data_IF_768348803265
#
_entry.id   IF_768348803265
#
_cell.length_a   1.000
_cell.length_b   1.000
_cell.length_c   1.000
_cell.angle_alpha   90.00
_cell.angle_beta   90.00
_cell.angle_gamma   90.00
#
_symmetry.space_group_name_H-M   'P 1'
#
loop_
_entity.id
_entity.type
_entity.pdbx_description
1 polymer ?
#
# COMPACT_ATOMS: atom_id res chain seq x y z
N UNK A 1 15.04 -9.16 -4.18
CA UNK A 1 15.78 -9.74 -3.21
C UNK A 1 15.93 -8.32 -1.73
N UNK A 2 15.91 -9.02 -0.60
CA UNK A 2 16.45 -8.20 0.59
C UNK A 2 17.67 -8.22 1.50
N UNK A 3 18.38 -7.10 2.32
CA UNK A 3 19.49 -7.75 2.72
C UNK A 3 19.48 -8.90 3.30
N UNK A 4 18.46 -9.24 4.10
CA UNK A 4 18.96 -10.53 4.55
C UNK A 4 18.18 -11.86 3.65
N UNK A 5 17.64 -11.67 2.82
CA UNK A 5 16.75 -12.79 1.65
C UNK A 5 17.17 -12.21 0.37
N UNK A 6 18.75 -12.63 -0.33
CA UNK A 6 18.49 -12.59 -1.63
C UNK A 6 17.71 -13.33 -2.44
N UNK A 7 17.59 -12.96 -4.28
CA UNK A 7 16.92 -12.80 -5.31
C UNK A 7 15.83 -13.89 -4.51
N UNK A 8 15.69 -15.14 -4.60
CA UNK A 8 14.14 -16.02 -4.60
C UNK A 8 14.45 -16.55 -3.28
N UNK A 9 15.09 -16.27 -2.33
CA UNK A 9 15.35 -16.98 -1.02
C UNK A 9 14.46 -16.79 -0.08
N UNK A 10 13.45 -15.65 -0.27
CA UNK A 10 12.36 -15.28 0.66
C UNK A 10 11.17 -15.81 -0.10
N UNK A 11 10.67 -15.98 -1.18
CA UNK A 11 9.88 -16.83 -1.64
C UNK A 11 10.06 -18.36 -1.46
N UNK A 12 11.06 -18.68 -1.20
CA UNK A 12 11.30 -20.20 -1.28
C UNK A 12 11.53 -20.62 0.15
N UNK A 13 11.99 -19.88 1.00
CA UNK A 13 11.10 -19.64 2.50
C UNK A 13 10.30 -19.39 2.78
N UNK A 14 8.92 -18.64 2.19
CA UNK A 14 8.17 -18.88 3.15
C UNK A 14 7.14 -19.86 2.82
N UNK A 15 7.28 -20.29 0.93
CA UNK A 15 6.72 -21.42 0.79
C UNK A 15 7.00 -22.48 1.94
N UNK A 16 8.68 -22.70 2.23
CA UNK A 16 8.50 -23.57 3.04
C UNK A 16 7.87 -23.77 4.61
N UNK A 17 7.67 -22.66 4.47
CA UNK A 17 6.46 -22.49 6.12
C UNK A 17 5.00 -22.56 5.96
N UNK A 18 4.48 -22.81 5.01
CA UNK A 18 3.41 -22.75 4.03
C UNK A 18 2.62 -21.73 3.68
N UNK A 19 3.54 -20.60 3.77
CA UNK A 19 3.38 -19.14 3.04
C UNK A 19 3.04 -19.02 1.87
N UNK A 20 1.92 -18.72 1.31
CA UNK A 20 1.94 -18.61 0.05
C UNK A 20 1.34 -17.06 -0.63
N UNK A 21 2.25 -17.06 -1.77
CA UNK A 21 2.20 -15.64 -2.29
C UNK A 21 0.91 -15.61 -3.38
N UNK A 22 0.41 -14.39 -2.78
CA UNK A 22 -1.09 -14.25 -3.62
C UNK A 22 -2.18 -15.20 -2.42
N UNK A 23 -2.05 -15.38 -1.74
CA UNK A 23 -2.99 -16.44 -0.53
C UNK A 23 -2.89 -16.08 0.55
N UNK A 24 -1.35 -15.90 1.01
CA UNK A 24 -1.50 -15.58 2.78
C UNK A 24 -0.10 -14.79 2.67
N UNK A 25 0.36 -14.45 1.67
CA UNK A 25 1.32 -13.30 1.68
C UNK A 25 0.76 -12.37 0.46
N UNK A 26 0.79 -10.85 0.71
CA UNK A 26 0.41 -10.03 -0.24
C UNK A 26 0.32 -8.42 0.31
N UNK A 27 0.00 -7.43 -1.06
CA UNK A 27 0.55 -6.33 -0.21
C UNK A 27 -0.90 -5.49 -0.79
N UNK A 28 -1.29 -4.46 -0.36
CA UNK A 28 -2.51 -3.25 -1.16
C UNK A 28 -1.60 -1.86 -1.15
N UNK A 29 -1.80 -0.94 -2.23
CA UNK A 29 -1.72 0.24 -1.93
C UNK A 29 -2.90 1.16 -1.98
N UNK A 30 -3.40 2.00 -1.09
CA UNK A 30 -4.45 3.06 -1.21
C UNK A 30 -3.92 4.18 -1.69
N UNK A 31 -4.94 5.37 -0.75
CA UNK A 31 -4.36 6.69 -1.47
C UNK A 31 -3.58 7.67 -0.14
N UNK A 32 -3.40 6.71 0.99
CA UNK A 32 -2.53 7.10 2.39
C UNK A 32 -1.78 5.97 2.48
N UNK A 33 -1.91 5.19 2.49
CA UNK A 33 -0.95 4.17 2.76
C UNK A 33 -0.65 3.13 1.73
N UNK A 34 0.41 2.24 2.00
CA UNK A 34 0.61 0.82 1.42
C UNK A 34 0.72 -0.16 2.77
N UNK A 35 0.13 -1.19 2.41
CA UNK A 35 0.39 -2.59 3.90
C UNK A 35 0.83 -3.84 2.97
N UNK A 36 1.54 -4.66 3.59
CA UNK A 36 2.31 -5.61 3.56
C UNK A 36 1.84 -6.49 4.52
N UNK A 37 1.57 -7.99 4.38
CA UNK A 37 0.96 -8.86 4.96
C UNK A 37 1.12 -10.16 5.23
N UNK A 38 1.19 -11.01 5.80
CA UNK A 38 1.45 -12.55 6.39
C UNK A 38 -0.01 -12.56 6.77
N UNK A 39 -0.69 -13.80 6.15
CA UNK A 39 -1.67 -14.80 6.64
C UNK A 39 -1.39 -15.76 7.41
N UNK A 40 -1.60 -16.22 8.36
CA UNK A 40 -1.25 -17.72 8.95
C UNK A 40 -0.13 -18.82 8.72
N UNK A 41 0.50 -17.87 9.19
CA UNK A 41 1.68 -18.14 10.00
C UNK A 41 2.12 -19.32 11.17
N UNK A 42 2.78 -20.29 11.12
CA UNK A 42 2.80 -21.08 11.81
C UNK A 42 3.01 -20.81 12.72
N UNK A 43 2.27 -20.48 14.40
CA UNK A 43 2.88 -19.71 15.74
C UNK A 43 3.46 -20.78 16.28
N UNK A 44 3.21 -21.88 16.50
CA UNK A 44 3.54 -23.04 16.95
C UNK A 44 5.29 -23.51 16.65
N UNK A 45 5.44 -23.08 15.52
CA UNK A 45 6.90 -22.61 15.21
C UNK A 45 7.68 -20.79 15.66
N UNK A 46 8.06 -21.03 16.79
CA UNK A 46 9.24 -19.80 16.82
C UNK A 46 9.26 -19.07 15.98
N UNK A 47 10.56 -20.26 15.45
CA UNK A 47 11.52 -19.31 13.87
C UNK A 47 11.00 -19.01 12.92
N UNK A 48 9.59 -19.53 12.74
CA UNK A 48 8.88 -18.67 11.48
C UNK A 48 8.18 -17.32 11.64
N UNK A 49 8.16 -17.04 13.10
CA UNK A 49 7.34 -15.63 13.28
C UNK A 49 8.42 -14.87 13.40
N UNK A 50 9.50 -15.15 13.69
CA UNK A 50 10.52 -14.53 14.03
C UNK A 50 11.49 -14.19 12.71
N UNK A 51 11.35 -15.41 11.97
CA UNK A 51 12.15 -14.81 10.42
C UNK A 51 11.04 -13.89 9.36
N UNK A 52 9.12 -14.29 10.24
CA UNK A 52 8.77 -13.50 9.13
C UNK A 52 8.87 -11.76 9.59
N UNK A 53 9.07 -11.43 11.10
CA UNK A 53 9.45 -10.86 11.62
C UNK A 53 10.93 -9.85 10.92
N UNK A 54 11.49 -10.84 10.64
CA UNK A 54 12.97 -10.53 10.13
C UNK A 54 12.81 -9.83 8.57
N UNK A 55 11.26 -10.34 7.99
CA UNK A 55 11.08 -9.74 6.25
C UNK A 55 10.65 -8.52 6.45
N UNK A 56 9.49 -8.34 7.53
CA UNK A 56 9.01 -6.97 7.54
C UNK A 56 9.95 -6.27 7.72
N UNK A 57 11.11 -6.34 8.96
CA UNK A 57 12.10 -5.44 8.93
C UNK A 57 13.05 -4.88 7.38
N UNK A 58 13.14 -5.79 6.89
CA UNK A 58 13.55 -5.93 5.27
C UNK A 58 13.10 -4.95 4.46
N UNK A 59 11.42 -5.62 4.29
CA UNK A 59 10.75 -4.79 3.47
C UNK A 59 10.28 -2.92 3.85
N UNK A 60 10.40 -2.93 5.68
CA UNK A 60 11.17 -1.47 5.60
C UNK A 60 11.87 -1.20 5.48
N UNK A 61 13.19 -1.35 5.41
CA UNK A 61 14.28 -0.24 5.61
C UNK A 61 15.49 -1.40 4.54
N UNK A 62 15.27 -2.86 3.85
CA UNK A 62 16.31 -3.21 3.56
C UNK A 62 16.03 -4.27 2.31
N UNK A 63 15.24 -3.53 1.11
CA UNK A 63 14.90 -3.87 -0.11
C UNK A 63 15.70 -3.44 -0.92
N UNK A 64 16.51 -4.37 -1.66
CA UNK A 64 17.41 -4.29 -2.26
C UNK A 64 17.41 -3.15 -3.82
N UNK A 65 16.16 -3.22 -3.61
CA UNK A 65 15.66 -2.18 -5.44
C UNK A 65 16.87 -2.34 -6.77
N UNK A 66 17.70 -3.07 -7.10
CA UNK A 66 18.48 -3.57 -7.47
C UNK A 66 17.59 -2.67 -9.14
N UNK A 67 18.64 -2.38 -10.19
CA UNK A 67 18.37 -1.67 -11.51
C UNK A 67 17.71 -2.74 -12.17
N UNK A 68 17.91 -3.96 -12.52
CA UNK A 68 17.30 -4.99 -12.44
C UNK A 68 16.07 -5.70 -12.33
N UNK A 69 15.81 -5.70 -10.93
CA UNK A 69 14.52 -6.01 -10.50
C UNK A 69 13.82 -4.99 -10.75
N UNK A 70 13.89 -3.40 -10.99
CA UNK A 70 13.04 -2.75 -10.73
C UNK A 70 12.44 -2.30 -12.69
N UNK A 71 13.33 -2.46 -13.57
CA UNK A 71 13.20 -2.90 -14.95
C UNK A 71 12.26 -4.26 -15.30
N UNK A 72 12.54 -5.02 -14.20
CA UNK A 72 11.53 -6.36 -14.60
C UNK A 72 10.18 -6.27 -14.48
N UNK A 73 10.34 -5.50 -13.21
CA UNK A 73 8.53 -5.07 -12.79
C UNK A 73 7.88 -4.45 -13.52
N UNK A 74 8.46 -3.10 -14.45
CA UNK A 74 7.85 -2.37 -15.18
C UNK A 74 6.68 -3.30 -16.17
N UNK A 75 6.59 -4.18 -16.75
CA UNK A 75 6.11 -5.29 -17.30
C UNK A 75 4.96 -5.70 -16.84
N UNK A 76 5.63 -6.46 -15.18
CA UNK A 76 4.51 -6.63 -14.30
C UNK A 76 3.13 -5.45 -14.08
N UNK A 77 3.67 -4.37 -13.40
CA UNK A 77 3.23 -3.37 -13.47
C UNK A 77 1.77 -3.25 -14.89
N UNK A 78 2.50 -2.90 -15.79
CA UNK A 78 1.87 -2.95 -17.13
C UNK A 78 0.97 -3.85 -17.29
N UNK A 79 1.15 -4.81 -17.13
CA UNK A 79 0.24 -6.05 -16.97
C UNK A 79 -1.11 -6.06 -16.36
N UNK A 80 -0.97 -5.78 -14.86
CA UNK A 80 -1.51 -5.23 -14.09
C UNK A 80 -2.57 -4.30 -14.46
N UNK A 81 -2.14 -3.34 -14.86
CA UNK A 81 -2.72 -2.19 -15.43
C UNK A 81 -3.84 -2.36 -16.49
N UNK A 82 -3.49 -3.14 -17.57
CA UNK A 82 -4.28 -3.60 -18.61
C UNK A 82 -5.20 -4.42 -18.27
N UNK A 83 -5.18 -5.51 -17.27
CA UNK A 83 -6.39 -6.21 -16.48
C UNK A 83 -7.15 -5.48 -15.48
N UNK A 84 -6.72 -4.47 -15.10
CA UNK A 84 -7.25 -3.54 -14.14
C UNK A 84 -8.58 -2.63 -14.74
N UNK A 85 -7.41 -1.88 -15.70
CA UNK A 85 -8.19 -0.65 -16.16
C UNK A 85 -8.90 -1.09 -16.95
N UNK A 86 -10.17 -1.88 -16.73
CA UNK A 86 -10.98 -2.03 -17.89
C UNK A 86 -12.67 -1.52 -17.40
N UNK A 87 -13.48 -1.18 -18.26
CA UNK A 87 -15.13 -0.84 -18.03
C UNK A 87 -15.29 0.09 -17.10
N UNK A 88 -15.72 0.07 -15.59
CA UNK A 88 -15.71 1.18 -14.60
C UNK A 88 -14.89 1.49 -14.21
N UNK A 89 -13.72 0.56 -13.83
CA UNK A 89 -12.45 1.61 -13.97
C UNK A 89 -11.69 2.89 -14.32
N UNK A 90 -11.82 2.38 -16.07
CA UNK A 90 -11.47 3.13 -16.86
C UNK A 90 -12.53 4.19 -16.70
N UNK A 91 -14.09 4.62 -16.19
CA UNK A 91 -14.67 5.42 -16.36
C UNK A 91 -14.14 6.44 -14.97
N UNK A 92 -14.26 5.58 -13.78
CA UNK A 92 -13.50 5.97 -12.86
C UNK A 92 -12.00 7.36 -12.96
N UNK A 93 -10.90 6.61 -14.00
CA UNK A 93 -10.11 7.37 -14.03
C UNK A 93 -10.31 8.43 -14.64
N UNK A 94 -11.67 8.89 -15.39
CA UNK A 94 -11.84 9.43 -16.17
C UNK A 94 -12.74 10.67 -15.23
N UNK A 95 -13.71 9.88 -14.20
CA UNK A 95 -14.08 10.97 -13.58
C UNK A 95 -13.58 11.43 -12.17
N UNK A 96 -12.52 11.04 -11.36
CA UNK A 96 -12.14 11.12 -10.32
C UNK A 96 -11.34 12.52 -10.32
N UNK A 97 -10.67 12.85 -11.36
CA UNK A 97 -9.99 14.88 -12.07
C UNK A 97 -11.21 15.88 -11.29
N UNK A 98 -12.31 15.50 -11.96
CA UNK A 98 -13.67 16.53 -11.89
C UNK A 98 -14.20 16.40 -10.73
N UNK A 99 -14.37 15.38 -10.02
CA UNK A 99 -15.40 15.05 -8.58
C UNK A 99 -14.56 15.28 -7.75
N UNK A 100 -12.79 15.34 -7.68
CA UNK A 100 -11.75 15.98 -6.75
C UNK A 100 -11.53 17.72 -7.27
N UNK A 101 -11.79 18.30 -8.41
CA UNK A 101 -11.66 19.54 -8.84
C UNK A 101 -10.43 19.66 -9.01
N UNK A 102 -9.71 18.90 -9.32
CA UNK A 102 -8.07 18.80 -9.65
C UNK A 102 -7.15 18.77 -8.18
N UNK A 103 -7.71 18.35 -7.27
CA UNK A 103 -6.84 17.87 -6.28
C UNK A 103 -6.27 16.46 -6.53
N UNK A 104 -5.29 16.06 -5.89
CA UNK A 104 -4.16 14.99 -5.88
C UNK A 104 -5.14 13.92 -6.10
N UNK A 105 -6.26 13.55 -5.14
CA UNK A 105 -7.13 12.25 -5.13
C UNK A 105 -7.41 12.21 -6.25
N UNK A 106 -7.80 12.80 -7.44
CA UNK A 106 -8.42 12.63 -8.80
C UNK A 106 -6.95 12.47 -9.93
N UNK A 107 -6.06 12.23 -9.56
CA UNK A 107 -5.34 12.30 -10.90
C UNK A 107 -4.10 10.91 -10.06
N UNK A 108 -4.22 10.74 -9.02
CA UNK A 108 -3.22 10.10 -8.39
C UNK A 108 -3.89 8.66 -7.85
N UNK A 109 -3.93 7.83 -8.83
CA UNK A 109 -4.71 6.08 -8.84
C UNK A 109 -3.26 5.40 -8.41
N UNK A 110 -3.49 4.70 -7.22
CA UNK A 110 -2.61 3.82 -6.62
C UNK A 110 -2.09 2.91 -7.83
N UNK A 111 -2.27 2.74 -8.35
CA UNK A 111 -1.92 1.75 -10.21
C UNK A 111 -0.60 2.83 -10.69
N UNK A 112 -0.95 4.23 -10.47
CA UNK A 112 0.29 5.10 -10.95
C UNK A 112 0.23 5.53 -12.66
N UNK A 113 0.56 6.53 -12.55
CA UNK A 113 0.54 6.91 -14.46
C UNK A 113 1.60 5.87 -15.66
N UNK A 114 1.30 5.37 -16.46
CA UNK A 114 1.87 4.48 -17.26
C UNK A 114 3.20 5.13 -17.69
N UNK A 115 2.70 6.58 -18.12
CA UNK A 115 4.27 7.30 -18.49
C UNK A 115 5.15 7.55 -17.22
N UNK A 116 5.28 7.59 -15.62
CA UNK A 116 5.97 7.56 -14.81
C UNK A 116 6.48 6.17 -14.83
N UNK A 117 5.74 5.25 -14.98
CA UNK A 117 6.28 3.87 -14.74
C UNK A 117 7.54 3.77 -15.82
N UNK A 118 7.25 4.28 -17.26
CA UNK A 118 8.00 3.87 -18.22
C UNK A 118 9.31 4.68 -17.77
N UNK A 119 9.26 5.93 -17.15
CA UNK A 119 10.31 7.11 -17.74
C UNK A 119 10.89 7.28 -16.18
N UNK A 120 10.19 6.95 -14.93
CA UNK A 120 11.46 6.62 -14.00
C UNK A 120 12.24 6.08 -14.05
N UNK A 121 13.37 6.53 -13.17
CA UNK A 121 14.56 6.02 -13.10
C UNK A 121 14.76 5.80 -11.69
N UNK A 122 15.83 4.68 -11.98
CA UNK A 122 15.79 3.42 -10.81
C UNK A 122 16.11 4.68 -8.93
N UNK A 123 16.71 5.17 -9.50
CA UNK A 123 17.56 6.17 -8.74
C UNK A 123 16.13 7.19 -7.74
N UNK A 124 15.23 7.61 -8.76
CA UNK A 124 14.06 8.09 -8.52
C UNK A 124 13.29 7.39 -6.74
N UNK A 125 13.35 5.80 -7.87
CA UNK A 125 12.39 4.56 -6.71
C UNK A 125 13.24 4.57 -5.53
N UNK A 126 14.38 4.49 -5.65
CA UNK A 126 15.33 4.48 -4.19
C UNK A 126 15.35 5.52 -3.61
N UNK A 127 15.62 7.05 -4.14
CA UNK A 127 14.93 8.00 -3.20
C UNK A 127 13.62 8.31 -2.91
N UNK A 128 13.18 7.61 -3.52
CA UNK A 128 11.37 7.56 -2.93
C UNK A 128 11.52 6.21 -1.60
N UNK A 129 11.91 5.40 -1.79
CA UNK A 129 11.94 4.39 -0.95
C UNK A 129 12.53 4.88 0.27
N UNK A 130 13.77 5.43 0.85
CA UNK A 130 14.67 5.86 1.42
C UNK A 130 14.05 7.43 2.16
N UNK A 131 13.43 8.06 1.26
CA UNK A 131 12.53 9.02 2.02
C UNK A 131 11.49 9.01 2.48
N UNK A 132 10.48 8.08 2.34
CA UNK A 132 9.57 7.95 3.20
C UNK A 132 9.30 6.01 3.89
N UNK A 133 10.00 5.29 3.43
CA UNK A 133 10.13 4.00 3.99
C UNK A 133 11.02 4.49 5.43
N UNK A 134 10.64 4.90 6.55
CA UNK A 134 11.13 5.02 7.86
C UNK A 134 9.98 4.61 9.26
N UNK A 135 10.72 4.68 10.33
CA UNK A 135 10.22 3.94 11.62
C UNK A 135 8.78 4.94 11.97
N UNK A 136 9.08 6.34 12.09
CA UNK A 136 7.98 7.69 12.22
C UNK A 136 6.78 7.54 11.11
N UNK A 137 7.40 6.59 10.15
CA UNK A 137 5.89 6.44 9.08
C UNK A 137 5.34 5.24 9.30
N UNK A 138 5.64 4.13 9.83
CA UNK A 138 5.52 2.87 9.96
C UNK A 138 4.62 2.36 10.96
N UNK A 139 4.11 1.69 10.95
CA UNK A 139 3.18 0.70 12.01
C UNK A 139 3.16 -0.74 11.64
N UNK A 140 3.66 -1.79 12.89
CA UNK A 140 3.70 -2.62 13.32
C UNK A 140 3.03 -3.63 13.79
N UNK A 141 1.76 -4.56 13.23
CA UNK A 141 0.91 -4.91 13.85
C UNK A 141 0.94 -6.86 13.98
N UNK A 142 0.78 -7.07 15.03
CA UNK A 142 0.42 -8.63 15.04
C UNK A 142 -0.49 -9.24 16.01
N UNK A 143 -0.95 -10.39 15.06
CA UNK A 143 -2.38 -10.80 15.82
C UNK A 143 -2.06 -12.34 15.59
N UNK A 144 -2.62 -12.86 16.69
CA UNK A 144 -2.54 -14.33 16.52
C UNK A 144 -2.19 -15.06 17.71
N UNK A 145 -2.28 -16.15 18.25
CA UNK A 145 -1.75 -16.93 19.41
C UNK A 145 -0.10 -16.97 19.20
N UNK A 146 0.48 -15.87 19.67
CA UNK A 146 1.75 -15.23 20.30
C UNK A 146 2.38 -14.79 21.42
N UNK A 147 3.10 -14.92 22.14
CA UNK A 147 3.77 -14.24 23.27
C UNK A 147 4.28 -13.03 22.79
N UNK A 148 3.77 -12.31 23.78
CA UNK A 148 3.26 -10.72 23.29
C UNK A 148 5.13 -9.84 23.85
N UNK A 149 5.51 -10.59 24.74
CA UNK A 149 6.87 -10.03 25.17
C UNK A 149 7.65 -10.21 24.32
N UNK A 150 7.98 -11.77 23.70
CA UNK A 150 8.80 -12.37 22.70
C UNK A 150 8.46 -11.32 21.33
N UNK A 151 7.72 -11.12 20.67
CA UNK A 151 7.01 -10.21 19.82
C UNK A 151 7.52 -8.43 20.14
N UNK A 152 7.55 -7.84 20.92
CA UNK A 152 7.86 -6.59 21.99
C UNK A 152 9.37 -6.33 21.59
N UNK A 153 10.07 -7.49 22.23
CA UNK A 153 11.43 -7.88 22.32
C UNK A 153 12.04 -7.70 20.81
N UNK A 154 11.19 -8.59 19.98
CA UNK A 154 11.79 -8.62 18.56
C UNK A 154 11.33 -7.14 17.51
N UNK A 155 10.72 -6.84 17.85
CA UNK A 155 10.62 -5.46 17.17
C UNK A 155 11.50 -4.63 17.56
N UNK A 156 11.28 -4.12 19.16
CA UNK A 156 13.14 -3.63 19.62
C UNK A 156 14.11 -4.33 19.07
N UNK A 157 14.93 -5.15 18.54
CA UNK A 157 16.14 -5.76 18.44
C UNK A 157 15.98 -5.40 16.78
N UNK A 158 15.01 -5.44 15.70
CA UNK A 158 15.33 -5.18 14.75
C UNK A 158 14.76 -4.00 14.22
N UNK A 159 14.07 -3.00 14.48
CA UNK A 159 13.88 -2.05 14.44
C UNK A 159 14.15 -0.83 14.96
N UNK A 160 14.44 -0.86 16.41
CA UNK A 160 15.49 0.21 16.88
C UNK A 160 16.93 0.94 16.34
N UNK A 161 17.23 0.04 15.79
CA UNK A 161 18.43 0.57 15.06
C UNK A 161 18.70 1.31 13.39
N UNK A 162 17.17 1.28 13.04
CA UNK A 162 16.57 2.19 11.81
C UNK A 162 16.80 3.91 12.28
N UNK A 163 17.33 4.55 12.55
CA UNK A 163 17.71 6.38 12.40
C UNK A 163 16.48 7.11 11.45
N UNK A 164 15.82 7.82 11.94
CA UNK A 164 14.96 8.97 11.23
C UNK A 164 15.83 10.14 11.08
N UNK A 165 16.04 10.83 9.50
CA UNK A 165 16.30 11.69 9.79
C UNK A 165 16.19 12.89 10.36
N UNK A 166 17.15 13.66 11.24
CA UNK A 166 16.13 15.08 11.53
C UNK A 166 15.64 15.97 10.77
N UNK A 167 15.76 16.36 9.55
CA UNK A 167 14.98 16.88 8.38
C UNK A 167 14.17 16.35 7.81
N UNK A 168 13.57 14.39 8.27
CA UNK A 168 13.10 14.10 7.79
C UNK A 168 11.72 14.93 7.02
N UNK A 169 11.03 14.42 5.92
CA UNK A 169 9.85 15.05 5.61
C UNK A 169 8.91 14.55 6.30
N UNK A 170 7.56 15.67 6.15
CA UNK A 170 6.68 15.42 6.82
C UNK A 170 5.53 14.60 5.93
N UNK A 171 4.37 13.91 6.16
CA UNK A 171 3.70 13.69 5.17
C UNK A 171 2.34 14.52 5.74
N UNK A 172 2.15 15.56 4.53
CA UNK A 172 1.01 16.51 5.23
C UNK A 172 -0.07 16.17 4.47
N UNK A 173 -1.37 15.76 4.65
CA UNK A 173 -2.90 15.51 3.97
C UNK A 173 -3.22 16.29 3.10
N UNK A 174 -3.84 16.02 2.57
CA UNK A 174 -4.32 16.45 1.22
C UNK A 174 -5.64 16.86 1.37
N UNK A 175 -5.97 18.26 1.82
CA UNK A 175 -7.49 18.53 1.76
C UNK A 175 -8.23 18.16 0.48
N UNK A 176 -9.49 17.73 0.49
CA UNK A 176 -10.62 17.45 -0.30
C UNK A 176 -11.42 18.56 -0.46
N UNK A 177 -11.34 19.68 -1.39
CA UNK A 177 -12.41 20.98 -1.18
C UNK A 177 -13.93 19.95 -1.28
N UNK A 178 -14.22 21.12 -0.14
CA UNK A 178 -15.89 21.01 -0.91
C UNK A 178 -16.39 21.10 -1.42
N UNK A 179 -17.83 21.48 -2.20
CA UNK A 179 -18.49 21.56 -3.30
C UNK A 179 -20.01 22.36 -2.98
N UNK A 180 -19.85 23.71 -2.97
CA UNK A 180 -20.97 24.67 -2.93
C UNK A 180 -22.29 23.84 -4.00
N UNK A 181 -21.99 23.25 -5.01
CA UNK A 181 -22.72 22.48 -5.67
C UNK A 181 -23.18 21.38 -6.39
N UNK A 182 -24.09 20.79 -6.55
CA UNK A 182 -23.73 19.23 -7.02
C UNK A 182 -22.55 18.72 -8.49
N UNK A 183 -21.91 17.98 -8.44
CA UNK A 183 -20.98 17.89 -9.58
C UNK A 183 -21.33 16.14 -10.50
N UNK A 184 -21.80 16.99 -11.50
CA UNK A 184 -22.35 15.93 -11.92
C UNK A 184 -21.48 15.22 -13.43
N UNK A 185 -20.74 13.34 -13.31
CA UNK A 185 -20.06 13.34 -14.35
C UNK A 185 -21.13 12.37 -14.88
N UNK A 186 -21.06 12.07 -16.81
CA UNK A 186 -21.59 11.15 -16.98
C UNK A 186 -20.44 10.78 -17.97
N UNK A 187 -20.63 9.44 -17.92
CA UNK A 187 -19.20 8.57 -19.22
C UNK A 187 -19.51 7.58 -19.39
N UNK A 188 -19.36 6.73 -20.58
CA UNK A 188 -19.57 5.70 -21.60
C UNK A 188 -18.50 4.96 -21.68
N UNK A 189 -18.83 3.69 -20.95
CA UNK A 189 -17.99 2.36 -21.93
C UNK A 189 -18.21 1.61 -22.54
N UNK A 190 -18.07 0.91 -23.60
CA UNK A 190 -18.51 0.17 -24.32
C UNK A 190 -18.29 -1.26 -23.67
N UNK A 191 -17.79 -1.80 -22.85
CA UNK A 191 -17.51 -2.72 -21.65
C UNK A 191 -18.16 -2.82 -20.59
N UNK A 192 -19.17 -1.53 -20.26
CA UNK A 192 -19.99 -1.71 -19.11
C UNK A 192 -21.14 -2.61 -19.85
N UNK A 193 -21.53 -3.23 -19.09
CA UNK A 193 -23.09 -4.16 -19.41
C UNK A 193 -24.58 -3.57 -18.87
N UNK A 194 -24.07 -2.79 -17.78
CA UNK A 194 -25.39 -2.25 -17.00
C UNK A 194 -24.88 -0.67 -16.56
N UNK A 195 -25.90 0.18 -16.25
CA UNK A 195 -25.82 1.39 -15.50
C UNK A 195 -25.66 1.12 -14.47
N UNK A 196 -24.58 2.46 -14.27
CA UNK A 196 -24.62 2.69 -13.02
C UNK A 196 -24.70 4.11 -12.93
N UNK A 197 -25.71 4.34 -11.27
CA UNK A 197 -25.97 5.36 -10.54
C UNK A 197 -24.93 5.37 -8.94
N UNK A 198 -23.79 6.17 -9.13
CA UNK A 198 -22.88 6.79 -8.08
C UNK A 198 -23.42 7.79 -7.44
N UNK A 199 -23.40 8.08 -6.12
CA UNK A 199 -23.68 9.12 -5.49
C UNK A 199 -22.73 9.42 -4.47
N UNK A 200 -21.67 10.41 -4.64
CA UNK A 200 -20.75 10.60 -3.77
C UNK A 200 -21.16 12.04 -2.74
N UNK A 201 -21.03 12.03 -1.31
CA UNK A 201 -21.13 12.89 -0.26
C UNK A 201 -19.66 12.56 0.32
N UNK A 202 -19.13 14.58 0.24
CA UNK A 202 -17.68 14.18 1.32
C UNK A 202 -18.37 14.64 2.17
N UNK A 203 -17.28 14.17 3.00
CA UNK A 203 -17.51 14.55 4.65
C UNK A 203 -16.45 14.84 5.30
N UNK A 204 -16.30 15.76 6.52
CA UNK A 204 -14.48 15.85 7.33
C UNK A 204 -14.36 15.04 7.43
N UNK A 205 -13.20 14.43 7.48
CA UNK A 205 -12.57 13.33 8.16
C UNK A 205 -12.86 12.83 9.88
N UNK A 206 -13.23 12.01 10.20
CA UNK A 206 -13.50 12.21 11.68
C UNK A 206 -12.09 10.92 12.09
N UNK A 207 -11.70 11.29 13.61
CA UNK A 207 -10.54 10.64 14.05
C UNK A 207 -10.91 9.35 13.82
N UNK A 208 -9.95 8.40 14.00
CA UNK A 208 -9.78 7.00 14.07
C UNK A 208 -10.24 6.30 15.34
N UNK A 209 -11.35 6.57 15.81
CA UNK A 209 -11.98 6.21 17.49
C UNK A 209 -13.18 5.71 16.62
N UNK A 210 -13.63 4.71 17.86
CA UNK A 210 -15.21 4.39 18.25
C UNK A 210 -16.10 5.00 17.95
N UNK A 211 -15.75 6.23 18.46
CA UNK A 211 -16.51 7.39 18.76
C UNK A 211 -16.83 8.36 17.70
N UNK A 212 -15.84 8.27 16.73
CA UNK A 212 -15.63 8.75 15.34
C UNK A 212 -16.45 8.22 13.98
N UNK A 213 -16.09 6.92 14.43
CA UNK A 213 -16.79 5.45 13.50
C UNK A 213 -18.09 5.29 13.53
N UNK A 214 -18.93 5.08 14.85
CA UNK A 214 -19.79 4.64 15.67
C UNK A 214 -21.01 5.53 14.45
N UNK A 215 -20.94 6.89 14.81
CA UNK A 215 -22.30 7.69 13.16
C UNK A 215 -22.63 6.95 12.26
N UNK A 216 -22.01 6.67 11.64
CA UNK A 216 -21.17 6.00 10.05
C UNK A 216 -21.89 4.45 10.13
N UNK A 217 -21.43 3.96 11.08
CA UNK A 217 -22.22 2.48 11.14
C UNK A 217 -23.59 2.28 11.54
N UNK A 218 -23.87 3.44 12.04
CA UNK A 218 -25.52 3.52 12.21
C UNK A 218 -26.41 4.39 11.31
N UNK A 219 -25.83 4.95 10.44
CA UNK A 219 -26.59 5.56 9.47
C UNK A 219 -26.95 4.72 7.71
N UNK A 220 -26.05 3.41 7.94
CA UNK A 220 -25.60 2.99 6.91
C UNK A 220 -26.97 1.55 7.08
#
# INVERSE_FOLDING_TARGET
GTEHFKDNTLQNYLQSIGVEYGRNLNAYTSVDKTVYYFTDVPTARVSAVDSCMLILKDWSNGISLTTKAIEDERDVVHNEYRMRMVGQQLMYERAFPKLYQGEKYGYRLPIGLMSVIDGCKPETLRAYYRKWYRPDNQAIIVVGDVDVNHIEGKIKELFSGIKVPKDAAKVIPVPVADNDTAIYVVDKNKEQQYDIINIMMKNETTPDSLKGTLPYLLEG
#
